data_IF_885271498861
#
_entry.id   IF_885271498861
#
_cell.length_a   1.000
_cell.length_b   1.000
_cell.length_c   1.000
_cell.angle_alpha   90.00
_cell.angle_beta   90.00
_cell.angle_gamma   90.00
#
_symmetry.space_group_name_H-M   'P 1'
#
loop_
_entity.id
_entity.type
_entity.pdbx_description
1 polymer ?
#
# COMPACT_ATOMS: atom_id res chain seq x y z
N UNK A 1 -16.38 -13.01 -6.97
CA UNK A 1 -17.02 -12.70 -6.17
C UNK A 1 -18.35 -13.46 -6.13
N UNK A 2 -19.28 -13.79 -4.94
CA UNK A 2 -20.39 -14.15 -5.45
C UNK A 2 -21.19 -13.10 -5.12
N UNK A 3 -21.79 -12.40 -5.68
CA UNK A 3 -22.94 -11.13 -5.64
C UNK A 3 -24.32 -11.76 -4.79
N UNK A 4 -24.14 -11.69 -3.55
CA UNK A 4 -25.08 -11.84 -2.99
C UNK A 4 -26.48 -10.64 -3.46
N UNK A 5 -27.68 -10.96 -3.71
CA UNK A 5 -28.62 -10.08 -4.38
C UNK A 5 -28.42 -8.67 -3.47
N UNK A 6 -29.03 -7.83 -3.85
CA UNK A 6 -29.32 -6.64 -3.28
C UNK A 6 -30.19 -6.52 -2.20
N UNK A 7 -30.80 -7.32 -1.95
CA UNK A 7 -32.01 -7.24 -1.47
C UNK A 7 -31.60 -8.01 -0.02
N UNK A 8 -30.13 -8.74 -0.19
CA UNK A 8 -29.75 -9.73 0.58
C UNK A 8 -28.09 -8.82 1.76
N UNK A 9 -28.08 -7.42 1.27
CA UNK A 9 -26.57 -6.56 1.37
C UNK A 9 -27.11 -5.33 2.15
N UNK A 10 -26.94 -5.33 3.29
CA UNK A 10 -27.15 -3.91 3.78
C UNK A 10 -26.50 -2.48 2.91
N UNK A 11 -27.11 -1.40 3.28
CA UNK A 11 -27.63 -0.66 2.21
C UNK A 11 -26.06 0.66 2.51
N UNK A 12 -25.60 0.09 3.83
CA UNK A 12 -24.11 1.09 3.97
C UNK A 12 -22.91 -0.28 2.53
N UNK A 13 -23.16 -1.03 2.76
CA UNK A 13 -22.08 -2.12 1.85
C UNK A 13 -22.35 -1.92 0.84
N UNK A 14 -23.84 -1.44 0.23
CA UNK A 14 -23.87 -1.03 -1.08
C UNK A 14 -23.22 0.31 -1.40
N UNK A 15 -23.31 1.50 -0.62
CA UNK A 15 -22.59 2.37 -0.89
C UNK A 15 -20.69 2.52 -0.85
N UNK A 16 -20.69 1.61 0.13
CA UNK A 16 -18.86 1.37 0.31
C UNK A 16 -18.87 0.58 -0.95
N UNK A 17 -19.07 -0.67 -1.92
CA UNK A 17 -19.11 -0.95 -2.99
C UNK A 17 -19.22 -0.22 -4.38
N UNK A 18 -19.94 1.02 -4.36
CA UNK A 18 -20.04 1.89 -5.33
C UNK A 18 -18.70 3.01 -5.27
N UNK A 19 -18.62 3.18 -4.10
CA UNK A 19 -17.47 4.46 -3.81
C UNK A 19 -16.35 3.64 -3.88
N UNK A 20 -15.86 2.53 -4.04
CA UNK A 20 -14.58 1.45 -4.41
C UNK A 20 -14.94 1.15 -5.74
N UNK A 21 -15.68 1.19 -6.36
CA UNK A 21 -15.54 1.30 -8.30
C UNK A 21 -15.15 2.01 -8.36
N UNK A 22 -15.49 3.77 -7.83
CA UNK A 22 -15.02 5.15 -8.37
C UNK A 22 -13.51 4.81 -8.10
N UNK A 23 -13.40 4.79 -6.52
CA UNK A 23 -11.74 4.51 -6.09
C UNK A 23 -10.92 4.03 -7.40
N UNK A 24 -11.06 2.45 -7.76
CA UNK A 24 -10.34 2.08 -8.09
C UNK A 24 -10.72 2.46 -9.90
N UNK A 25 -11.48 2.67 -10.50
CA UNK A 25 -11.31 3.40 -11.93
C UNK A 25 -10.32 5.06 -11.50
N UNK A 26 -10.69 5.64 -10.59
CA UNK A 26 -9.82 6.94 -10.91
C UNK A 26 -8.65 6.36 -10.63
N UNK A 27 -7.85 5.76 -9.66
CA UNK A 27 -7.08 5.06 -9.50
C UNK A 27 -6.29 4.51 -10.89
N UNK A 28 -6.64 3.47 -11.63
CA UNK A 28 -6.85 3.01 -12.72
C UNK A 28 -6.41 4.23 -13.65
N UNK A 29 -6.77 5.09 -13.70
CA UNK A 29 -7.03 6.38 -14.63
C UNK A 29 -5.93 7.34 -14.51
N UNK A 30 -5.55 7.14 -13.14
CA UNK A 30 -4.18 7.67 -13.02
C UNK A 30 -2.91 6.92 -13.43
N UNK A 31 -2.65 5.51 -13.22
CA UNK A 31 -1.69 4.65 -13.20
C UNK A 31 -1.55 4.63 -15.38
N UNK A 32 -2.80 4.80 -15.85
CA UNK A 32 -2.57 4.82 -17.28
C UNK A 32 -1.97 6.37 -17.56
N UNK A 33 -2.56 7.44 -17.04
CA UNK A 33 -1.94 8.43 -17.43
C UNK A 33 -0.25 8.83 -17.02
N UNK A 34 -0.10 8.02 -16.03
CA UNK A 34 1.87 8.21 -15.62
C UNK A 34 2.10 7.37 -16.65
N UNK A 35 1.92 6.33 -17.27
CA UNK A 35 3.24 5.17 -17.70
C UNK A 35 2.32 5.39 -19.83
N UNK A 36 1.16 5.43 -20.09
CA UNK A 36 0.81 5.77 -21.34
C UNK A 36 1.85 6.05 -22.31
N UNK A 37 3.09 7.02 -21.87
CA UNK A 37 4.16 7.67 -23.01
C UNK A 37 5.08 7.29 -22.81
N UNK A 38 5.03 5.81 -22.09
CA UNK A 38 6.10 5.16 -22.42
C UNK A 38 6.02 3.83 -22.50
N UNK A 39 4.65 3.32 -22.26
CA UNK A 39 4.57 1.83 -22.66
C UNK A 39 3.56 1.75 -23.64
N UNK A 40 2.73 3.00 -23.68
CA UNK A 40 1.65 3.14 -24.88
C UNK A 40 0.03 2.87 -24.16
N UNK A 41 -0.92 2.92 -25.20
CA UNK A 41 -2.32 3.30 -24.13
C UNK A 41 -2.74 1.70 -24.11
N UNK A 42 -2.99 0.64 -24.90
CA UNK A 42 -3.02 -0.67 -24.55
C UNK A 42 -2.45 -1.55 -23.21
N UNK A 43 -0.91 -1.03 -23.56
CA UNK A 43 -0.30 -1.60 -22.48
C UNK A 43 -0.57 -1.04 -21.52
N UNK A 44 -0.49 -0.18 -21.50
CA UNK A 44 -1.05 0.92 -19.90
C UNK A 44 -2.21 0.40 -19.35
N UNK A 45 -2.94 0.28 -20.13
CA UNK A 45 -4.50 -0.08 -19.49
C UNK A 45 -4.48 -1.66 -18.97
N UNK A 46 -3.80 -2.06 -19.50
CA UNK A 46 -3.24 -3.99 -19.10
C UNK A 46 -2.30 -3.55 -17.35
N UNK A 47 -1.25 -3.33 -17.30
CA UNK A 47 -0.81 -2.69 -16.11
C UNK A 47 -1.37 -2.23 -15.31
N UNK A 48 -2.17 -1.02 -15.32
CA UNK A 48 -3.24 -0.71 -14.53
C UNK A 48 -4.60 -1.43 -14.10
N UNK A 49 -4.75 -2.31 -15.07
CA UNK A 49 -5.73 -3.61 -14.54
C UNK A 49 -4.55 -3.91 -13.27
N UNK A 50 -3.54 -5.09 -13.61
CA UNK A 50 -3.14 -5.84 -12.65
C UNK A 50 -2.48 -4.86 -11.66
N UNK A 51 -1.88 -3.73 -11.29
CA UNK A 51 -1.45 -2.79 -10.34
C UNK A 51 -2.75 -2.49 -9.65
N UNK A 52 -3.75 -2.26 -9.97
CA UNK A 52 -4.91 -2.02 -8.90
C UNK A 52 -6.19 -2.79 -9.14
N UNK A 53 -6.32 -3.94 -9.61
CA UNK A 53 -7.62 -4.66 -9.90
C UNK A 53 -7.37 -5.57 -8.59
N UNK A 54 -6.83 -6.14 -7.80
CA UNK A 54 -6.42 -6.52 -6.46
C UNK A 54 -6.12 -7.67 -7.07
N UNK A 55 -4.70 -7.75 -8.27
CA UNK A 55 -4.08 -9.26 -7.91
C UNK A 55 -2.93 -9.22 -7.22
N UNK A 56 -2.76 -8.23 -6.72
CA UNK A 56 -1.52 -7.83 -5.43
C UNK A 56 -2.16 -6.92 -4.75
N UNK A 57 -2.07 -7.40 -2.77
CA UNK A 57 -2.15 -7.34 -1.70
C UNK A 57 -1.47 -5.82 -1.11
N UNK A 58 -1.51 -4.94 -0.70
CA UNK A 58 -1.07 -3.95 -0.37
C UNK A 58 0.33 -4.43 -0.07
N UNK A 59 0.81 -4.67 1.02
CA UNK A 59 2.30 -5.23 0.90
C UNK A 59 2.52 -6.66 0.56
N UNK A 60 2.72 -6.78 -0.55
CA UNK A 60 3.26 -7.70 -1.67
C UNK A 60 4.39 -7.23 -2.24
N UNK A 61 5.53 -7.48 -2.19
CA UNK A 61 6.52 -6.90 -2.68
C UNK A 61 6.67 -6.76 -4.42
N UNK A 62 6.31 -6.08 -5.48
CA UNK A 62 7.00 -6.31 -6.93
C UNK A 62 8.31 -6.55 -6.90
N UNK A 63 8.72 -7.97 -7.68
CA UNK A 63 10.16 -7.99 -7.74
C UNK A 63 10.22 -7.11 -9.49
N UNK A 64 11.49 -6.82 -9.21
CA UNK A 64 12.15 -6.74 -10.57
C UNK A 64 11.51 -7.75 -11.93
N UNK A 65 11.64 -8.11 -12.09
CA UNK A 65 11.31 -9.41 -13.02
C UNK A 65 9.71 -9.36 -12.90
N UNK A 66 9.27 -9.52 -12.06
CA UNK A 66 8.45 -9.09 -12.57
C UNK A 66 7.59 -7.88 -13.05
N UNK A 67 8.18 -6.51 -12.38
CA UNK A 67 7.98 -5.56 -13.69
C UNK A 67 8.14 -5.81 -14.98
N UNK A 68 9.44 -6.29 -14.94
CA UNK A 68 10.19 -6.65 -16.65
C UNK A 68 9.17 -7.27 -17.10
N UNK A 69 8.50 -8.59 -16.52
CA UNK A 69 7.14 -8.84 -17.35
C UNK A 69 6.19 -8.88 -17.78
N UNK A 70 6.02 -7.17 -16.67
CA UNK A 70 4.53 -6.61 -17.43
C UNK A 70 5.32 -5.35 -18.85
N UNK A 71 6.36 -5.34 -18.70
CA UNK A 71 6.95 -4.74 -19.59
C UNK A 71 7.27 -3.25 -19.92
N UNK A 72 7.37 -2.80 -18.26
CA UNK A 72 8.18 -1.65 -17.81
C UNK A 72 9.39 -1.49 -17.82
N UNK A 73 10.40 -0.33 -18.01
CA UNK A 73 11.74 -0.07 -18.17
C UNK A 73 12.25 0.09 -16.60
N UNK A 74 13.06 -0.86 -16.21
CA UNK A 74 13.42 -1.05 -14.99
C UNK A 74 14.73 -1.10 -14.54
N UNK A 75 15.06 0.04 -14.18
CA UNK A 75 17.04 0.32 -13.35
C UNK A 75 16.60 -0.26 -12.54
N UNK A 76 17.54 -1.00 -11.72
CA UNK A 76 18.45 -1.07 -10.45
C UNK A 76 19.61 -0.55 -10.40
N UNK A 77 20.29 0.15 -10.68
CA UNK A 77 21.64 1.35 -10.77
C UNK A 77 21.07 2.50 -10.63
N UNK A 78 21.19 1.81 -8.63
CA UNK A 78 20.79 3.57 -7.82
C UNK A 78 22.21 4.37 -7.54
N UNK A 79 22.50 5.61 -7.56
CA UNK A 79 23.80 6.00 -7.52
C UNK A 79 24.67 6.06 -6.09
N UNK A 80 25.75 6.07 -5.98
CA UNK A 80 25.79 5.48 -4.80
C UNK A 80 25.54 6.50 -4.20
N UNK A 81 25.31 8.20 -4.25
CA UNK A 81 25.13 9.35 -3.75
C UNK A 81 23.82 9.06 -2.75
N UNK A 82 22.84 8.29 -3.36
CA UNK A 82 21.74 7.74 -2.50
C UNK A 82 21.69 6.85 -1.15
N UNK A 83 22.91 6.07 -1.36
CA UNK A 83 23.28 5.49 -0.60
C UNK A 83 23.44 5.95 0.73
N UNK A 84 24.58 6.81 0.50
CA UNK A 84 25.28 8.21 1.66
C UNK A 84 24.06 8.73 2.05
N UNK A 85 23.38 9.07 1.25
CA UNK A 85 22.20 9.65 2.28
C UNK A 85 20.93 8.86 2.83
N UNK A 86 21.35 7.68 2.49
CA UNK A 86 20.11 6.84 3.34
C UNK A 86 20.80 6.24 4.61
N UNK A 87 22.04 6.30 4.45
CA UNK A 87 23.04 6.57 5.66
C UNK A 87 22.81 7.53 6.68
N UNK A 88 22.70 8.92 6.58
CA UNK A 88 22.02 9.46 7.27
C UNK A 88 20.92 9.71 8.44
N UNK A 89 20.14 8.72 7.44
CA UNK A 89 18.87 8.32 8.39
C UNK A 89 18.45 6.75 8.39
N UNK A 90 19.37 6.10 9.70
CA UNK A 90 19.34 5.13 9.54
C UNK A 90 17.66 4.81 9.89
N UNK A 91 16.72 3.25 9.09
CA UNK A 91 15.64 2.98 9.65
C UNK A 91 15.39 2.94 11.64
N UNK A 92 14.21 4.08 11.73
CA UNK A 92 14.01 3.64 13.73
C UNK A 92 13.92 1.68 13.15
N UNK A 93 15.01 1.85 14.62
CA UNK A 93 14.80 0.11 14.59
C UNK A 93 13.48 -0.12 15.03
N UNK A 94 12.98 -1.41 14.39
CA UNK A 94 11.25 -1.67 14.01
C UNK A 94 11.15 -2.50 15.52
N UNK A 95 10.78 -1.51 16.22
CA UNK A 95 10.03 -1.49 17.33
C UNK A 95 8.86 -2.16 16.74
N UNK A 96 8.47 -2.55 16.02
CA UNK A 96 7.26 -3.33 16.03
C UNK A 96 6.64 -3.92 17.63
N UNK A 97 6.11 -3.05 18.21
CA UNK A 97 5.22 -3.27 19.27
C UNK A 97 4.39 -4.00 18.11
N UNK A 98 3.97 -5.34 18.46
CA UNK A 98 3.20 -6.31 17.80
C UNK A 98 2.13 -6.01 18.32
N UNK A 99 0.92 -5.95 17.62
CA UNK A 99 -0.28 -5.51 18.06
C UNK A 99 -0.96 -6.78 18.78
N UNK A 100 -0.30 -6.93 20.39
CA UNK A 100 -1.09 -8.11 20.80
C UNK A 100 -2.17 -7.79 21.31
N UNK A 101 -2.64 -8.47 20.87
CA UNK A 101 -4.42 -8.14 20.97
C UNK A 101 -4.13 -8.49 22.71
N UNK A 102 -5.01 -7.52 23.48
CA UNK A 102 -4.78 -7.80 25.03
C UNK A 102 -6.33 -7.75 25.40
N UNK A 103 -6.85 -8.82 25.69
CA UNK A 103 -8.01 -9.14 26.36
C UNK A 103 -8.63 -8.20 26.97
N UNK A 104 -7.82 -7.05 28.10
CA UNK A 104 -8.59 -6.68 28.52
C UNK A 104 -7.75 -5.13 28.69
N UNK A 105 -8.10 -4.54 28.94
CA UNK A 105 -8.27 -3.12 29.20
C UNK A 105 -6.59 -2.39 30.55
N UNK A 106 -5.60 -2.59 29.91
CA UNK A 106 -4.45 -1.68 30.33
C UNK A 106 -5.10 -0.43 31.61
N UNK A 107 -5.10 -0.92 32.74
CA UNK A 107 -5.08 0.25 34.09
C UNK A 107 -3.56 0.90 33.45
N UNK A 108 -3.59 2.29 32.97
CA UNK A 108 -2.49 3.17 33.22
C UNK A 108 -1.77 3.14 34.68
N UNK A 109 -0.57 2.74 34.68
CA UNK A 109 0.15 2.26 35.96
C UNK A 109 0.39 4.07 35.87
N UNK A 110 0.40 4.67 37.42
CA UNK A 110 0.45 6.21 37.51
C UNK A 110 2.24 5.78 37.47
N UNK A 111 2.68 6.87 36.32
CA UNK A 111 4.60 6.84 36.25
C UNK A 111 4.97 7.80 37.46
N UNK A 112 5.55 6.60 38.42
CA UNK A 112 5.87 7.51 39.07
C UNK A 112 7.35 8.19 38.90
N UNK A 113 6.83 9.71 38.35
CA UNK A 113 7.89 10.36 37.65
C UNK A 113 9.00 10.89 39.53
N UNK A 114 10.16 9.64 39.47
CA UNK A 114 10.85 10.22 40.47
C UNK A 114 11.87 11.05 38.98
N UNK A 115 11.60 12.39 39.56
CA UNK A 115 12.44 13.53 39.60
C UNK A 115 13.44 13.87 40.59
N UNK A 116 14.67 14.18 40.10
CA UNK A 116 15.81 15.12 40.97
C UNK A 116 15.81 14.64 42.37
N UNK A 117 17.17 14.15 42.74
CA UNK A 117 17.93 14.27 43.48
C UNK A 117 19.28 14.57 43.62
N UNK A 118 20.08 15.12 42.64
CA UNK A 118 21.55 15.77 43.13
C UNK A 118 23.10 14.81 42.59
#
# INVERSE_FOLDING_TARGET
>A
MELKGRDKVDDQTLILADMAEKALNQVKELVIELIRGKVGEDKARRIADKLVGGYYTHDYPITVEQLREMGLSVSTNIPPEVYELMVLYPQARANRPGIEYLPYPIIPRPTTREGERR
#
